data_IF_022438709022
#
_entry.id   IF_022438709022
#
_cell.length_a   1.000
_cell.length_b   1.000
_cell.length_c   1.000
_cell.angle_alpha   90.00
_cell.angle_beta   90.00
_cell.angle_gamma   90.00
#
_symmetry.space_group_name_H-M   'P 1'
#
loop_
_entity.id
_entity.type
_entity.pdbx_description
1 polymer ?
#
# COMPACT_ATOMS: atom_id res chain seq x y z
N UNK A 1 -9.67 69.33 28.62
CA UNK A 1 -9.69 68.57 27.43
C UNK A 1 -9.90 67.07 27.39
N UNK A 2 -10.46 66.70 26.80
CA UNK A 2 -11.14 65.52 26.95
C UNK A 2 -9.82 64.16 25.73
N UNK A 3 -9.23 63.69 26.28
CA UNK A 3 -8.34 62.97 25.70
C UNK A 3 -9.73 61.67 25.31
N UNK A 4 -9.61 61.26 23.94
CA UNK A 4 -10.52 60.53 23.30
C UNK A 4 -9.79 59.07 23.29
N UNK A 5 -9.63 58.17 23.97
CA UNK A 5 -9.01 57.08 23.93
C UNK A 5 -9.32 55.92 22.66
N UNK A 6 -8.93 56.06 20.98
CA UNK A 6 -9.94 54.86 20.32
C UNK A 6 -8.83 53.55 20.56
N UNK A 7 -9.35 52.51 20.84
CA UNK A 7 -8.99 50.80 21.25
C UNK A 7 -9.48 50.46 19.39
N UNK A 8 -8.71 50.44 18.84
CA UNK A 8 -8.23 49.75 17.19
C UNK A 8 -8.31 48.05 17.74
N UNK A 9 -9.52 47.52 18.13
CA UNK A 9 -9.52 46.21 18.49
C UNK A 9 -9.67 45.61 16.53
N UNK A 10 -8.41 45.08 16.82
CA UNK A 10 -7.67 43.67 15.26
C UNK A 10 -8.52 42.33 15.89
N UNK A 11 -9.09 42.11 14.56
CA UNK A 11 -9.94 41.08 14.63
C UNK A 11 -8.84 39.65 14.35
N UNK A 12 -8.26 39.35 15.45
CA UNK A 12 -7.30 37.90 14.76
C UNK A 12 -7.75 36.75 14.19
N UNK A 13 -8.02 36.75 12.83
CA UNK A 13 -8.51 35.37 12.58
C UNK A 13 -7.19 34.52 12.80
N UNK A 14 -7.82 33.52 13.54
CA UNK A 14 -7.28 32.64 14.01
C UNK A 14 -7.80 31.51 12.77
N UNK A 15 -6.64 31.34 11.64
CA UNK A 15 -6.83 30.61 10.58
C UNK A 15 -6.27 29.16 11.19
N UNK A 16 -7.43 28.28 11.81
CA UNK A 16 -7.31 27.07 11.99
C UNK A 16 -6.68 26.39 10.42
N UNK A 17 -5.60 25.81 10.61
CA UNK A 17 -5.12 24.95 10.19
C UNK A 17 -6.02 23.82 10.11
N UNK A 18 -7.00 23.09 9.28
CA UNK A 18 -7.47 21.81 9.36
C UNK A 18 -6.50 20.69 9.47
N UNK A 19 -5.91 20.59 10.43
CA UNK A 19 -4.97 19.39 10.35
C UNK A 19 -5.69 18.22 10.12
N UNK A 20 -5.54 18.35 8.75
CA UNK A 20 -5.94 16.61 7.60
C UNK A 20 -5.88 15.49 8.76
N UNK A 21 -7.10 14.81 9.29
CA UNK A 21 -6.83 14.07 10.04
C UNK A 21 -6.39 13.11 9.43
N UNK A 22 -5.51 12.56 9.90
CA UNK A 22 -5.11 11.00 9.02
C UNK A 22 -5.81 10.10 8.93
N UNK A 23 -5.56 9.49 7.47
CA UNK A 23 -6.52 8.57 6.80
C UNK A 23 -5.96 6.56 7.29
N UNK A 24 -6.64 5.93 8.04
CA UNK A 24 -6.48 4.61 8.96
C UNK A 24 -6.66 3.89 7.31
N UNK A 25 -5.30 2.81 7.68
CA UNK A 25 -4.90 1.97 6.65
C UNK A 25 -5.03 0.64 7.10
N UNK A 26 -5.05 -0.60 6.67
CA UNK A 26 -5.19 -2.07 7.03
C UNK A 26 -5.48 -2.58 5.90
N UNK A 27 -3.81 -3.58 6.32
CA UNK A 27 -2.93 -4.05 5.59
C UNK A 27 -3.45 -5.39 5.21
N UNK A 28 -3.88 -6.25 4.90
CA UNK A 28 -4.50 -8.19 4.95
C UNK A 28 -3.71 -8.77 3.74
N UNK A 29 -2.90 -10.07 4.06
CA UNK A 29 -2.03 -10.41 3.03
C UNK A 29 -1.53 -11.68 3.91
N UNK A 30 0.01 -11.66 3.65
CA UNK A 30 1.13 -12.27 3.98
C UNK A 30 2.50 -11.72 3.14
N UNK A 31 3.86 -12.85 3.48
CA UNK A 31 5.25 -12.45 3.41
C UNK A 31 5.03 -11.43 2.43
N UNK A 32 4.25 -11.22 1.09
CA UNK A 32 4.55 -10.34 0.05
C UNK A 32 4.19 -9.18 0.57
N UNK A 33 3.47 -9.03 1.77
CA UNK A 33 3.04 -7.20 2.02
C UNK A 33 4.23 -7.13 3.55
N UNK A 34 4.73 -8.27 4.43
CA UNK A 34 5.40 -7.63 5.33
C UNK A 34 6.92 -7.91 5.16
N UNK A 35 7.65 -8.69 4.05
CA UNK A 35 8.85 -8.54 3.73
C UNK A 35 8.86 -6.81 3.74
N UNK A 36 10.31 -6.93 4.11
CA UNK A 36 10.86 -5.28 4.80
C UNK A 36 9.81 -3.75 5.26
N UNK A 37 9.15 -4.36 5.79
CA UNK A 37 8.17 -3.75 6.67
C UNK A 37 7.57 -2.89 5.68
N UNK A 38 6.89 -3.55 4.45
CA UNK A 38 6.79 -2.60 2.82
C UNK A 38 5.30 -1.99 4.04
N UNK A 39 4.25 -2.19 5.22
CA UNK A 39 3.18 -1.25 5.54
C UNK A 39 3.86 -0.10 5.77
N UNK A 40 4.84 -0.29 6.33
CA UNK A 40 5.56 0.97 7.56
C UNK A 40 5.97 1.83 6.32
N UNK A 41 7.23 1.15 5.36
CA UNK A 41 7.71 1.65 4.42
C UNK A 41 6.40 2.84 3.46
N UNK A 42 5.69 2.42 3.15
CA UNK A 42 4.37 3.19 2.37
C UNK A 42 4.01 3.88 3.51
N UNK A 43 3.67 3.79 4.47
CA UNK A 43 3.43 5.04 5.53
C UNK A 43 4.29 6.27 5.68
N UNK A 44 5.90 5.66 5.55
CA UNK A 44 6.97 6.58 5.86
C UNK A 44 6.92 7.15 3.96
N UNK A 45 6.59 6.74 2.84
CA UNK A 45 6.76 7.56 1.68
C UNK A 45 5.60 8.36 1.56
N UNK A 46 4.07 8.18 2.44
CA UNK A 46 3.33 9.13 2.56
C UNK A 46 3.60 10.13 3.31
N UNK A 47 4.12 10.10 4.53
CA UNK A 47 4.69 11.27 5.60
C UNK A 47 5.68 12.14 4.73
N UNK A 48 6.68 11.28 3.85
CA UNK A 48 7.92 12.40 3.01
C UNK A 48 7.04 13.35 2.35
N UNK A 49 5.62 13.08 1.44
CA UNK A 49 5.64 14.27 0.73
C UNK A 49 4.14 14.57 1.69
N UNK A 50 4.07 15.05 2.88
CA UNK A 50 3.11 15.49 3.69
C UNK A 50 1.41 14.96 3.99
N UNK A 51 1.35 13.61 3.52
CA UNK A 51 0.37 12.71 3.57
C UNK A 51 0.59 11.90 4.50
N UNK A 52 -0.25 11.94 6.00
CA UNK A 52 -0.57 11.00 7.19
C UNK A 52 -1.05 9.99 6.78
N UNK A 53 -0.94 8.58 7.16
CA UNK A 53 -1.42 7.19 7.26
C UNK A 53 -1.11 6.60 8.27
N UNK A 54 -2.89 6.31 9.17
CA UNK A 54 -2.08 5.32 10.42
C UNK A 54 -2.68 4.20 9.86
N UNK A 55 -1.14 3.32 9.99
CA UNK A 55 -1.19 2.26 9.00
C UNK A 55 -1.14 1.03 9.67
N UNK A 56 -1.83 -0.11 9.81
CA UNK A 56 -1.82 -1.28 10.56
C UNK A 56 -1.71 -2.69 9.52
N UNK A 57 -1.60 -3.43 10.30
CA UNK A 57 -1.53 -5.03 9.24
C UNK A 57 -1.93 -6.11 10.22
N UNK A 58 -3.05 -6.74 9.17
CA UNK A 58 -3.31 -8.34 9.76
C UNK A 58 -2.38 -9.13 8.68
N UNK A 59 -1.28 -9.46 9.03
CA UNK A 59 -0.38 -10.25 7.61
C UNK A 59 0.21 -11.43 8.34
N UNK A 60 0.40 -12.78 7.69
CA UNK A 60 0.64 -14.11 8.11
C UNK A 60 1.29 -14.49 7.46
N UNK A 61 2.33 -15.52 8.10
CA UNK A 61 3.03 -16.32 6.97
C UNK A 61 2.42 -17.21 5.67
N UNK A 62 2.55 -17.11 4.54
CA UNK A 62 1.85 -18.12 4.22
C UNK A 62 0.05 -18.08 3.64
N UNK A 63 -0.77 -17.13 4.53
CA UNK A 63 -1.97 -16.87 4.31
C UNK A 63 -3.01 -16.75 3.27
N UNK A 64 -3.90 -17.07 2.94
CA UNK A 64 -4.46 -16.91 1.81
C UNK A 64 -5.68 -15.83 2.24
N UNK A 65 -6.66 -15.18 1.76
CA UNK A 65 -7.73 -14.94 1.98
C UNK A 65 -8.10 -15.54 2.32
N UNK A 66 -8.75 -17.24 2.33
CA UNK A 66 -9.42 -18.05 2.94
C UNK A 66 -9.30 -18.46 4.02
N UNK A 67 -7.49 -18.33 4.69
CA UNK A 67 -7.10 -18.55 6.15
C UNK A 67 -7.39 -17.30 6.75
N UNK A 68 -7.30 -15.55 6.46
CA UNK A 68 -7.67 -14.69 7.04
C UNK A 68 -9.58 -14.65 7.55
N UNK A 69 -9.87 -15.00 6.78
CA UNK A 69 -11.64 -15.38 6.48
C UNK A 69 -12.16 -15.87 7.78
N UNK A 70 -11.29 -17.13 8.34
CA UNK A 70 -11.92 -18.02 9.45
C UNK A 70 -10.78 -17.96 10.22
N UNK A 71 -9.78 -16.68 10.21
CA UNK A 71 -8.90 -16.53 11.69
C UNK A 71 -7.91 -17.74 11.84
N UNK A 72 -7.57 -18.70 10.49
CA UNK A 72 -6.31 -19.22 10.89
C UNK A 72 -5.19 -18.62 11.07
N UNK A 73 -3.92 -19.36 11.46
CA UNK A 73 -2.72 -19.03 11.61
C UNK A 73 -2.93 -17.50 12.50
N UNK A 74 -3.91 -17.68 13.22
CA UNK A 74 -4.19 -16.26 13.99
C UNK A 74 -4.43 -15.25 14.04
N UNK A 75 -4.93 -15.26 12.59
CA UNK A 75 -5.26 -13.81 12.24
C UNK A 75 -6.76 -13.21 12.65
N UNK A 76 -6.42 -11.86 12.72
CA UNK A 76 -7.39 -11.18 12.98
C UNK A 76 -8.08 -10.25 11.74
N UNK A 77 -8.06 -10.70 10.61
CA UNK A 77 -8.38 -9.52 9.52
C UNK A 77 -9.74 -9.23 9.97
N UNK A 78 -10.63 -10.20 10.13
CA UNK A 78 -11.98 -10.04 10.19
C UNK A 78 -12.47 -9.43 11.07
N UNK A 79 -11.97 -9.50 12.25
CA UNK A 79 -11.94 -8.54 13.65
C UNK A 79 -11.43 -7.63 13.63
N UNK A 80 -10.88 -6.97 12.97
CA UNK A 80 -10.09 -5.41 12.83
C UNK A 80 -10.73 -5.20 11.87
N UNK A 81 -11.66 -5.64 11.00
CA UNK A 81 -12.13 -4.44 9.97
C UNK A 81 -13.70 -4.31 10.72
N UNK A 82 -14.47 -5.10 11.64
CA UNK A 82 -15.54 -5.28 12.00
C UNK A 82 -15.53 -4.10 13.25
N UNK A 83 -14.57 -3.96 13.89
CA UNK A 83 -14.47 -3.26 15.61
C UNK A 83 -13.39 -2.10 14.83
N UNK A 84 -12.97 -1.80 14.20
CA UNK A 84 -12.22 -0.39 13.95
C UNK A 84 -12.72 0.61 12.28
N UNK A 85 -12.89 1.14 12.42
CA UNK A 85 -13.17 2.32 11.03
C UNK A 85 -11.78 2.30 10.63
N UNK A 86 -12.06 1.83 8.88
CA UNK A 86 -10.91 2.01 8.11
C UNK A 86 -11.32 3.35 6.63
N UNK A 87 -10.63 3.94 6.28
CA UNK A 87 -10.64 4.45 5.20
C UNK A 87 -9.99 3.87 4.15
N UNK A 88 -9.01 2.88 4.30
CA UNK A 88 -8.26 2.02 2.98
C UNK A 88 -8.21 0.66 3.79
N UNK A 89 -9.02 -0.68 3.06
CA UNK A 89 -8.51 -2.07 3.42
C UNK A 89 -7.61 -2.35 2.33
N UNK A 90 -6.65 -2.90 2.02
CA UNK A 90 -5.78 -2.95 1.12
C UNK A 90 -5.22 -4.47 1.15
N UNK A 91 -5.37 -5.55 0.17
CA UNK A 91 -5.58 -6.62 0.75
C UNK A 91 -5.31 -7.44 -0.80
N UNK A 92 -4.57 -8.75 -0.80
CA UNK A 92 -3.93 -9.66 -1.66
C UNK A 92 -4.47 -10.94 -1.30
N UNK A 93 -4.21 -11.85 -2.10
CA UNK A 93 -4.61 -13.52 -1.76
C UNK A 93 -3.20 -13.87 -1.59
N UNK A 94 -2.89 -15.18 -1.35
CA UNK A 94 -1.80 -16.39 -1.72
C UNK A 94 -1.35 -16.36 -2.90
N UNK A 95 0.14 -15.96 -3.22
CA UNK A 95 0.98 -15.78 -4.71
C UNK A 95 0.20 -17.01 -5.48
N UNK A 96 -0.33 -18.14 -5.69
CA UNK A 96 -0.50 -18.75 -6.08
C UNK A 96 -2.19 -19.07 -6.85
N UNK A 97 -2.44 -17.82 -5.59
CA UNK A 97 -4.26 -18.26 -5.54
C UNK A 97 -5.20 -18.48 -6.55
N UNK A 98 -4.53 -16.96 -7.75
CA UNK A 98 -5.16 -17.15 -9.18
C UNK A 98 -4.85 -18.37 -10.09
N UNK A 99 -3.69 -18.84 -9.77
CA UNK A 99 -3.55 -19.78 -10.92
C UNK A 99 -3.89 -21.25 -10.17
N UNK A 100 -3.79 -21.46 -8.95
CA UNK A 100 -3.74 -22.93 -7.97
C UNK A 100 -5.39 -23.09 -7.53
N UNK A 101 -5.85 -21.65 -7.00
CA UNK A 101 -7.20 -21.44 -6.02
C UNK A 101 -8.00 -20.78 -6.56
N UNK A 102 -8.14 -21.00 -7.95
CA UNK A 102 -9.13 -19.55 -8.42
C UNK A 102 -10.39 -19.07 -7.83
N UNK A 103 -10.96 -20.67 -7.70
CA UNK A 103 -12.43 -20.26 -6.31
C UNK A 103 -12.10 -19.51 -5.35
N UNK A 104 -11.25 -20.55 -4.15
CA UNK A 104 -11.13 -19.55 -3.11
C UNK A 104 -10.72 -18.30 -3.25
N UNK A 105 -9.86 -17.57 -4.67
CA UNK A 105 -9.63 -16.67 -4.47
C UNK A 105 -10.86 -15.73 -5.19
N UNK A 106 -11.57 -16.08 -5.63
CA UNK A 106 -12.89 -15.26 -5.90
C UNK A 106 -14.19 -15.13 -5.30
N UNK A 107 -14.02 -16.35 -4.40
CA UNK A 107 -15.13 -16.62 -3.22
C UNK A 107 -14.60 -15.68 -2.15
N UNK A 108 -13.61 -15.40 -1.67
CA UNK A 108 -12.78 -14.97 -0.15
C UNK A 108 -12.44 -13.58 -0.80
N UNK A 109 -11.94 -12.92 -1.89
CA UNK A 109 -11.70 -11.88 -2.26
C UNK A 109 -12.98 -11.09 -2.65
N UNK A 110 -14.16 -11.58 -2.97
CA UNK A 110 -15.77 -11.10 -3.24
C UNK A 110 -15.88 -10.73 -1.44
N UNK A 111 -16.17 -11.97 -0.93
CA UNK A 111 -16.52 -11.80 1.18
C UNK A 111 -15.40 -10.74 1.67
N UNK A 112 -14.51 -10.48 1.38
CA UNK A 112 -13.74 -9.37 1.91
C UNK A 112 -14.32 -7.92 1.31
N UNK A 113 -14.09 -7.49 0.09
CA UNK A 113 -14.86 -6.70 -0.74
C UNK A 113 -15.83 -6.51 0.27
N UNK A 114 -16.87 -7.50 0.26
CA UNK A 114 -18.23 -6.59 1.06
C UNK A 114 -18.80 -6.62 2.15
N UNK A 115 -17.67 -7.12 3.25
CA UNK A 115 -17.38 -6.46 4.64
C UNK A 115 -17.08 -5.41 4.60
N UNK A 116 -16.12 -5.39 4.03
CA UNK A 116 -14.93 -4.04 3.81
C UNK A 116 -16.08 -2.42 3.65
N UNK A 117 -16.63 -2.90 2.30
CA UNK A 117 -17.65 -2.10 1.68
C UNK A 117 -18.58 -1.80 3.15
N UNK A 118 -19.30 -2.66 3.09
CA UNK A 118 -20.06 -2.88 4.81
C UNK A 118 -19.62 -1.86 5.36
N UNK A 119 -18.31 -1.78 6.72
CA UNK A 119 -17.97 -1.14 7.32
C UNK A 119 -17.73 0.03 7.11
N UNK A 120 -17.74 0.47 5.52
CA UNK A 120 -17.46 2.22 4.89
C UNK A 120 -16.35 2.38 4.63
N UNK A 121 -15.38 1.54 4.60
CA UNK A 121 -14.59 1.22 4.36
C UNK A 121 -14.41 1.13 2.86
N UNK A 122 -12.87 1.63 1.84
CA UNK A 122 -12.53 1.16 0.56
C UNK A 122 -11.72 0.21 0.19
N UNK A 123 -12.00 -0.79 0.13
CA UNK A 123 -11.29 -1.95 -0.42
C UNK A 123 -10.32 -1.92 -1.66
N UNK A 124 -9.04 -2.34 -1.59
CA UNK A 124 -8.12 -2.04 -2.63
C UNK A 124 -7.59 -3.40 -2.87
N UNK A 125 -7.81 -4.20 -3.85
CA UNK A 125 -7.12 -5.38 -4.67
C UNK A 125 -5.80 -5.36 -4.72
N UNK A 126 -4.62 -5.15 -4.41
CA UNK A 126 -3.29 -5.27 -4.25
C UNK A 126 -2.88 -6.28 -5.56
N UNK A 127 -2.64 -6.26 -6.57
CA UNK A 127 -2.43 -7.66 -7.21
C UNK A 127 -0.98 -7.81 -7.14
N UNK A 128 -0.71 -9.09 -6.86
CA UNK A 128 0.75 -9.53 -6.78
C UNK A 128 1.15 -9.98 -7.89
N UNK A 129 2.39 -10.31 -8.02
CA UNK A 129 3.36 -10.31 -9.19
C UNK A 129 3.99 -12.00 -9.34
N UNK A 130 4.27 -12.27 -10.62
CA UNK A 130 5.09 -13.21 -11.07
C UNK A 130 6.23 -13.82 -10.40
N UNK A 131 6.54 -14.94 -10.07
CA UNK A 131 7.83 -15.51 -9.49
C UNK A 131 9.50 -14.92 -10.68
N UNK A 132 9.68 -14.86 -9.42
CA UNK A 132 11.54 -14.96 -10.95
C UNK A 132 11.47 -15.80 -11.83
N UNK A 133 11.12 -17.06 -11.25
CA UNK A 133 10.98 -18.12 -12.57
C UNK A 133 10.57 -18.26 -13.41
N UNK A 134 9.42 -17.99 -13.34
CA UNK A 134 8.45 -18.25 -14.35
C UNK A 134 7.84 -16.53 -14.22
N UNK A 135 8.32 -15.52 -15.01
CA UNK A 135 7.49 -14.53 -15.50
C UNK A 135 5.86 -14.31 -16.13
N UNK A 136 5.81 -15.60 -16.89
CA UNK A 136 3.98 -15.90 -17.67
C UNK A 136 3.30 -15.73 -16.79
N UNK A 137 3.29 -15.97 -15.46
CA UNK A 137 2.44 -16.01 -14.20
C UNK A 137 1.73 -15.18 -14.45
N UNK A 138 2.46 -13.83 -14.87
CA UNK A 138 2.01 -12.79 -14.60
C UNK A 138 0.62 -12.47 -15.20
N UNK A 139 0.39 -13.21 -16.70
CA UNK A 139 -1.12 -12.93 -17.41
C UNK A 139 -2.25 -13.02 -16.86
N UNK A 140 -2.17 -14.38 -16.20
CA UNK A 140 -3.04 -15.26 -15.31
C UNK A 140 -3.33 -14.10 -14.41
N UNK A 141 -2.46 -13.67 -13.37
CA UNK A 141 -2.69 -13.14 -12.50
C UNK A 141 -3.60 -11.77 -12.45
N UNK A 142 -2.91 -10.93 -13.40
CA UNK A 142 -3.44 -9.77 -13.93
C UNK A 142 -4.69 -9.74 -14.27
N UNK A 143 -5.21 -11.00 -15.46
CA UNK A 143 -6.52 -11.26 -15.73
C UNK A 143 -7.22 -11.35 -14.50
N UNK A 144 -6.94 -12.69 -13.35
CA UNK A 144 -7.94 -13.05 -12.43
C UNK A 144 -8.26 -11.52 -11.71
N UNK A 145 -7.24 -10.76 -11.03
CA UNK A 145 -7.28 -9.60 -10.32
C UNK A 145 -8.18 -8.69 -11.06
N UNK A 146 -7.75 -8.28 -12.36
CA UNK A 146 -8.72 -7.26 -12.96
C UNK A 146 -10.35 -7.51 -13.14
N UNK A 147 -10.51 -8.78 -13.66
CA UNK A 147 -11.85 -9.75 -13.26
C UNK A 147 -12.84 -9.49 -12.65
N UNK A 148 -11.84 -9.49 -11.52
CA UNK A 148 -12.48 -9.33 -9.61
C UNK A 148 -12.62 -8.32 -9.42
N UNK A 149 -11.79 -7.32 -9.51
CA UNK A 149 -11.81 -5.56 -9.68
C UNK A 149 -13.09 -5.22 -10.26
N UNK A 150 -13.02 -5.86 -11.48
CA UNK A 150 -14.56 -5.35 -12.42
C UNK A 150 -15.93 -5.80 -11.90
N UNK A 151 -15.90 -7.13 -11.73
CA UNK A 151 -17.28 -7.70 -11.05
C UNK A 151 -17.65 -6.84 -9.51
N UNK A 152 -16.87 -6.29 -8.97
CA UNK A 152 -16.97 -5.87 -7.68
C UNK A 152 -16.98 -4.75 -7.89
N UNK A 153 -16.77 -3.72 -8.48
CA UNK A 153 -16.80 -2.13 -8.59
C UNK A 153 -15.50 -1.94 -7.95
N UNK A 154 -14.53 -2.57 -7.67
CA UNK A 154 -13.08 -2.37 -6.69
C UNK A 154 -11.87 -2.17 -7.71
N UNK A 155 -11.06 -1.02 -7.43
CA UNK A 155 -10.05 -0.12 -7.39
C UNK A 155 -8.82 -1.78 -7.23
N UNK A 156 -8.03 -2.39 -8.42
CA UNK A 156 -7.07 -2.87 -8.77
C UNK A 156 -5.39 -2.03 -8.76
N UNK A 157 -4.65 -2.11 -7.67
CA UNK A 157 -3.41 -1.31 -7.59
C UNK A 157 -2.80 -2.70 -8.51
N UNK A 158 -1.95 -2.01 -9.64
CA UNK A 158 -1.34 -2.97 -10.74
C UNK A 158 0.26 -3.18 -10.54
N UNK A 159 0.42 -3.36 -9.15
CA UNK A 159 1.98 -3.66 -8.76
C UNK A 159 2.64 -4.93 -9.60
N UNK A 160 1.77 -6.12 -9.70
CA UNK A 160 2.33 -6.97 -10.44
C UNK A 160 2.45 -7.18 -12.19
N UNK A 161 2.12 -5.83 -12.54
CA UNK A 161 2.36 -5.56 -13.99
C UNK A 161 3.42 -4.69 -14.00
N UNK A 162 3.63 -3.88 -12.74
CA UNK A 162 4.84 -2.74 -12.53
C UNK A 162 6.10 -3.54 -12.50
N UNK A 163 6.06 -4.80 -11.80
CA UNK A 163 6.97 -5.61 -11.59
C UNK A 163 7.66 -6.04 -12.73
N UNK A 164 6.28 -6.62 -13.52
CA UNK A 164 6.59 -6.94 -14.92
C UNK A 164 7.28 -6.10 -15.84
N UNK A 165 6.86 -5.26 -15.96
CA UNK A 165 7.62 -4.34 -16.40
C UNK A 165 9.05 -3.24 -16.36
N UNK A 166 8.88 -3.99 -15.29
CA UNK A 166 10.40 -3.74 -14.08
C UNK A 166 11.64 -4.48 -14.87
N UNK A 167 11.05 -5.82 -14.75
CA UNK A 167 12.02 -6.91 -15.45
C UNK A 167 12.06 -6.95 -17.16
N UNK A 168 11.51 -6.49 -17.43
CA UNK A 168 11.54 -6.46 -18.63
C UNK A 168 12.54 -5.16 -19.45
N UNK A 169 12.34 -4.05 -18.46
CA UNK A 169 13.25 -2.55 -19.02
C UNK A 169 14.38 -2.92 -18.57
N UNK A 170 14.29 -3.21 -17.28
CA UNK A 170 15.83 -3.15 -16.33
C UNK A 170 15.68 -4.25 -15.81
N UNK A 171 16.15 -5.75 -16.44
CA UNK A 171 16.66 -7.00 -15.78
C UNK A 171 17.93 -7.01 -14.70
N UNK A 172 18.03 -6.45 -14.75
CA UNK A 172 19.63 -5.74 -13.58
C UNK A 172 19.41 -5.58 -12.31
N UNK A 173 17.66 -4.99 -12.12
CA UNK A 173 17.22 -4.83 -10.91
C UNK A 173 16.59 -5.71 -10.52
N UNK A 174 17.42 -5.94 -9.36
CA UNK A 174 17.18 -7.26 -8.59
C UNK A 174 15.39 -7.33 -7.89
N UNK A 175 14.37 -7.43 -7.83
CA UNK A 175 13.03 -6.92 -7.51
C UNK A 175 13.12 -8.35 -6.21
N UNK A 176 13.60 -9.04 -6.11
CA UNK A 176 13.77 -10.25 -5.28
C UNK A 176 14.52 -11.02 -4.24
N UNK A 177 14.37 -11.23 -3.23
CA UNK A 177 15.32 -11.69 -2.22
C UNK A 177 15.54 -13.48 -2.11
N UNK A 178 14.34 -14.03 -3.16
CA UNK A 178 14.19 -15.12 -3.21
C UNK A 178 13.62 -15.82 -4.62
N UNK A 179 13.07 -16.56 -4.78
CA UNK A 179 12.33 -16.99 -6.66
C UNK A 179 10.72 -15.92 -6.19
N UNK A 180 10.25 -15.82 -5.17
CA UNK A 180 8.89 -14.79 -4.62
C UNK A 180 8.72 -13.84 -4.46
N UNK A 181 9.37 -13.63 -3.04
CA UNK A 181 9.61 -12.39 -2.08
C UNK A 181 10.36 -11.43 -2.29
N UNK A 182 10.04 -10.18 -2.24
CA UNK A 182 10.34 -9.05 -2.84
C UNK A 182 11.71 -8.73 -2.16
N UNK A 183 12.88 -8.27 -2.63
CA UNK A 183 13.81 -7.67 -2.31
C UNK A 183 13.60 -6.09 -1.34
N UNK A 184 14.72 -5.40 -0.81
CA UNK A 184 14.41 -4.14 -0.54
C UNK A 184 14.20 -2.76 -1.47
N UNK A 185 14.68 -3.36 -2.85
CA UNK A 185 14.31 -2.53 -3.87
C UNK A 185 12.44 -2.48 -4.59
N UNK A 186 12.32 -3.95 -4.49
CA UNK A 186 10.88 -4.66 -4.49
C UNK A 186 9.87 -4.17 -3.99
N UNK A 187 10.06 -4.00 -2.53
CA UNK A 187 9.50 -3.52 -1.47
C UNK A 187 8.97 -2.19 -1.63
N UNK A 188 10.28 -1.43 -1.77
CA UNK A 188 10.15 -0.33 -2.03
C UNK A 188 8.89 0.27 -3.25
N UNK A 189 9.39 -0.54 -4.60
CA UNK A 189 8.55 -0.37 -5.69
C UNK A 189 6.56 -0.32 -5.40
N UNK A 190 6.92 -1.43 -4.70
CA UNK A 190 5.08 -1.82 -4.29
C UNK A 190 5.03 -0.82 -3.11
N UNK A 191 5.39 -0.30 -2.09
CA UNK A 191 4.88 0.81 -1.11
C UNK A 191 4.73 1.84 -2.14
N UNK A 192 5.53 2.44 -2.81
CA UNK A 192 5.48 3.59 -4.16
C UNK A 192 4.57 3.62 -5.04
N UNK A 193 4.45 2.72 -5.79
CA UNK A 193 3.38 2.35 -6.13
C UNK A 193 1.57 2.46 -5.33
N UNK A 194 1.83 1.79 -4.40
CA UNK A 194 0.45 1.81 -3.65
C UNK A 194 -0.24 2.82 -2.95
N UNK A 195 1.67 4.12 -2.27
CA UNK A 195 0.83 5.58 -2.15
C UNK A 195 0.57 6.32 -3.55
N UNK A 196 1.31 6.22 -4.72
CA UNK A 196 0.71 7.02 -6.13
C UNK A 196 -0.52 6.70 -6.48
N UNK A 197 -1.13 5.05 -6.46
CA UNK A 197 -2.73 4.63 -6.46
C UNK A 197 -3.41 5.51 -5.76
N UNK A 198 -3.23 5.25 -4.08
CA UNK A 198 -4.15 6.01 -3.18
C UNK A 198 -4.12 7.43 -2.75
N UNK A 199 -3.08 7.84 -2.25
CA UNK A 199 -3.06 9.56 -2.81
C UNK A 199 -3.40 9.96 -3.47
N UNK A 200 -3.11 9.53 -4.96
CA UNK A 200 -3.00 10.19 -6.51
C UNK A 200 -2.18 11.18 -6.57
N UNK A 201 -1.04 11.54 -6.15
CA UNK A 201 -0.03 12.61 -6.39
C UNK A 201 0.93 12.57 -6.87
N UNK A 202 1.45 13.66 -7.16
CA UNK A 202 3.21 13.03 -7.74
C UNK A 202 3.86 12.43 -7.27
N UNK A 203 4.84 11.56 -6.98
CA UNK A 203 5.71 10.96 -6.96
C UNK A 203 6.97 11.46 -6.78
N UNK A 204 7.09 12.53 -8.02
CA UNK A 204 8.44 13.26 -8.15
C UNK A 204 9.29 13.42 -7.19
N UNK A 205 9.08 14.04 -5.78
CA UNK A 205 9.57 14.27 -4.82
C UNK A 205 9.98 13.08 -3.91
N UNK A 206 9.78 12.09 -4.07
CA UNK A 206 9.86 10.69 -2.99
C UNK A 206 11.08 10.30 -3.17
N UNK A 207 11.54 10.16 -1.58
CA UNK A 207 13.11 9.91 -1.83
C UNK A 207 13.50 8.51 -1.97
N UNK A 208 14.50 8.16 -2.36
CA UNK A 208 15.12 6.66 -2.23
C UNK A 208 15.58 6.25 -0.66
N UNK A 209 15.72 7.03 -0.03
CA UNK A 209 16.34 6.98 1.34
C UNK A 209 15.44 8.02 2.39
N UNK A 210 14.89 6.97 2.95
CA UNK A 210 13.87 7.14 4.07
C UNK A 210 14.36 6.68 5.68
N UNK A 211 14.80 7.77 6.08
CA UNK A 211 14.93 7.49 7.16
C UNK A 211 14.29 8.38 8.89
N UNK A 212 13.45 7.60 9.90
CA UNK A 212 13.45 8.15 10.86
C UNK A 212 14.22 8.55 12.01
N UNK A 213 14.03 9.75 12.85
CA UNK A 213 14.58 9.76 14.51
C UNK A 213 13.41 9.32 15.20
N UNK A 214 13.91 9.28 16.59
CA UNK A 214 12.53 8.84 17.54
C UNK A 214 13.18 10.09 18.48
N UNK A 215 12.25 10.53 19.60
CA UNK A 215 12.96 11.32 20.52
C UNK A 215 14.62 11.60 21.03
N UNK A 216 14.77 10.07 21.22
CA UNK A 216 16.38 9.98 21.76
C UNK A 216 17.60 10.57 20.29
N UNK A 217 17.00 10.76 18.89
CA UNK A 217 18.00 10.73 18.49
C UNK A 217 18.41 9.37 17.59
N UNK A 218 18.03 8.21 17.72
CA UNK A 218 18.10 7.09 17.07
C UNK A 218 17.46 7.11 15.87
N UNK A 219 18.08 6.36 15.04
CA UNK A 219 17.54 6.60 13.42
C UNK A 219 17.63 4.86 13.09
N UNK A 220 15.80 5.23 12.98
CA UNK A 220 15.38 3.95 11.93
C UNK A 220 15.70 3.81 10.41
N UNK A 221 16.18 2.90 9.42
CA UNK A 221 16.24 2.93 8.24
C UNK A 221 15.19 2.22 7.68
N UNK A 222 14.28 2.85 6.88
CA UNK A 222 12.95 2.16 6.25
C UNK A 222 13.58 1.83 4.49
N UNK A 223 14.34 2.68 3.91
CA UNK A 223 14.49 2.45 2.58
C UNK A 223 16.13 2.64 2.44
N UNK A 224 16.60 2.36 1.28
CA UNK A 224 17.98 2.72 0.81
C UNK A 224 18.02 2.46 -0.47
N UNK A 225 17.16 2.73 -1.30
CA UNK A 225 16.98 2.46 -2.88
C UNK A 225 17.94 3.46 -3.54
N UNK A 226 18.62 3.54 -4.56
CA UNK A 226 19.86 4.51 -5.50
C UNK A 226 18.88 5.38 -6.20
N UNK A 227 19.09 6.70 -6.13
CA UNK A 227 18.14 7.17 -7.15
C UNK A 227 18.09 7.19 -8.46
N UNK A 228 19.09 6.39 -9.19
CA UNK A 228 18.82 5.80 -10.53
C UNK A 228 17.67 5.00 -10.66
N UNK A 229 17.53 3.91 -9.50
CA UNK A 229 16.73 3.18 -9.22
C UNK A 229 15.28 3.49 -9.35
N UNK A 230 15.55 5.13 -8.32
CA UNK A 230 13.95 5.75 -7.67
C UNK A 230 13.52 6.53 -8.92
N UNK A 231 14.12 6.84 -9.97
CA UNK A 231 13.37 7.62 -10.92
C UNK A 231 13.28 6.72 -12.32
N UNK A 232 13.92 5.31 -11.97
CA UNK A 232 13.39 4.40 -13.16
C UNK A 232 11.85 4.15 -12.55
N UNK A 233 11.83 3.95 -11.46
CA UNK A 233 10.78 3.02 -10.32
C UNK A 233 9.49 4.17 -11.35
N UNK A 234 9.51 5.61 -10.77
CA UNK A 234 8.61 6.62 -10.47
C UNK A 234 8.27 6.62 -12.28
N UNK A 235 8.86 6.27 -13.15
CA UNK A 235 8.67 6.47 -14.38
C UNK A 235 7.76 5.69 -15.02
N UNK A 236 8.09 4.20 -15.08
CA UNK A 236 7.62 3.03 -14.75
C UNK A 236 6.02 3.05 -14.04
N UNK A 237 5.99 3.99 -12.73
CA UNK A 237 4.75 3.82 -11.97
C UNK A 237 3.41 4.74 -12.79
N UNK A 238 4.17 5.51 -13.51
CA UNK A 238 3.36 6.89 -14.04
C UNK A 238 2.76 6.39 -14.98
N UNK A 239 3.80 5.41 -15.75
CA UNK A 239 2.47 4.52 -16.99
C UNK A 239 1.56 3.99 -16.89
N UNK A 240 1.52 3.34 -15.44
CA UNK A 240 0.54 2.45 -15.34
C UNK A 240 -0.90 2.84 -14.62
N UNK A 241 -0.26 4.02 -13.39
CA UNK A 241 -0.72 4.75 -12.86
C UNK A 241 -1.09 6.06 -12.96
#
# INVERSE_FOLDING_TARGET
MRHLLIIILFPFFCHSQDAKSAKSVLFIGNSFSFYWNMPTLFEKIAESEGVIFDVHSATESGASLKDHWYGEKKSQAVDLINNKRWDYVIMHDHSLATINKLEDFRTYGTNFCEIVKESGAEPILLMTWAYSSDINMINTISKQYKLLGKKLNVRVCPVGEIFNLSRTIKPEINLFSDDKHPSPDGSYLVALSLYKFIAGNSIKNVPGRIITKNQIGKKTYHSFVKNDKVEFFKNIINKKI
#
